data_IF_050793185499
#
_entry.id   IF_050793185499
#
_cell.length_a   1.000
_cell.length_b   1.000
_cell.length_c   1.000
_cell.angle_alpha   90.00
_cell.angle_beta   90.00
_cell.angle_gamma   90.00
#
_symmetry.space_group_name_H-M   'P 1'
#
loop_
_entity.id
_entity.type
_entity.pdbx_description
1 polymer ?
#
# COMPACT_ATOMS: atom_id res chain seq x y z
N UNK A 1 8.17 1.47 14.62
CA UNK A 1 8.95 2.19 15.78
C UNK A 1 9.76 3.28 15.17
N UNK A 2 10.71 3.49 14.64
CA UNK A 2 11.79 4.17 14.07
C UNK A 2 11.13 5.22 13.35
N UNK A 3 10.61 4.92 11.96
CA UNK A 3 9.54 6.12 11.43
C UNK A 3 8.59 6.84 12.11
N UNK A 4 8.03 5.84 13.19
CA UNK A 4 6.71 6.93 14.47
C UNK A 4 7.87 7.82 15.00
N UNK A 5 8.80 7.54 15.67
CA UNK A 5 9.10 8.34 16.76
C UNK A 5 10.13 9.68 15.88
N UNK A 6 10.52 9.46 14.40
CA UNK A 6 11.06 10.35 13.96
C UNK A 6 9.63 11.27 13.04
N UNK A 7 8.60 10.96 13.28
CA UNK A 7 7.43 11.58 12.39
C UNK A 7 7.31 11.15 11.11
N UNK A 8 7.71 10.33 11.04
CA UNK A 8 8.08 9.78 9.31
C UNK A 8 6.81 8.75 8.92
N UNK A 9 6.16 9.39 7.74
CA UNK A 9 5.48 7.89 7.35
C UNK A 9 5.99 6.64 6.68
N UNK A 10 5.44 5.56 7.03
CA UNK A 10 6.32 4.63 6.15
C UNK A 10 5.51 3.88 4.85
N UNK A 11 5.61 3.24 4.55
CA UNK A 11 5.66 2.24 2.88
C UNK A 11 6.35 1.12 2.70
N UNK A 12 5.96 0.16 3.19
CA UNK A 12 5.46 -1.19 2.81
C UNK A 12 5.52 -1.50 1.45
N UNK A 13 6.67 -1.96 0.93
CA UNK A 13 6.71 -1.97 -0.72
C UNK A 13 6.48 -3.51 -0.94
N UNK A 14 6.12 -4.00 -2.15
CA UNK A 14 5.20 -5.64 -2.71
C UNK A 14 4.40 -6.47 -1.64
N UNK A 15 3.55 -5.70 -1.26
CA UNK A 15 2.41 -6.85 -0.54
C UNK A 15 1.95 -7.09 -1.80
N UNK A 16 2.02 -8.90 -1.88
CA UNK A 16 1.04 -9.59 -2.78
C UNK A 16 -0.24 -10.41 -1.97
N UNK A 17 -0.07 -10.60 -0.91
CA UNK A 17 -1.14 -11.67 -0.27
C UNK A 17 -2.09 -10.79 0.96
N UNK A 18 -3.37 -11.26 0.83
CA UNK A 18 -4.25 -11.03 1.88
C UNK A 18 -3.49 -10.84 3.58
N UNK A 19 -2.84 -12.62 3.34
CA UNK A 19 -2.07 -12.42 4.83
C UNK A 19 -0.88 -11.27 5.51
N UNK A 20 -0.17 -10.96 4.12
CA UNK A 20 0.70 -9.51 4.75
C UNK A 20 -0.62 -8.73 5.30
N UNK A 21 -1.40 -8.00 4.23
CA UNK A 21 -2.19 -6.95 4.53
C UNK A 21 -2.36 -7.16 6.04
N UNK A 22 -2.55 -8.15 6.43
CA UNK A 22 -3.14 -8.64 7.78
C UNK A 22 -2.41 -8.11 8.72
N UNK A 23 -1.08 -8.96 8.31
CA UNK A 23 0.11 -8.44 9.19
C UNK A 23 0.06 -6.93 9.21
N UNK A 24 0.80 -6.12 8.33
CA UNK A 24 0.77 -4.85 8.14
C UNK A 24 -0.28 -4.05 8.92
N UNK A 25 -1.78 -4.29 8.97
CA UNK A 25 -2.51 -3.57 9.60
C UNK A 25 -1.97 -4.05 11.02
N UNK A 26 -1.51 -4.76 11.53
CA UNK A 26 -1.89 -4.88 13.15
C UNK A 26 -0.32 -4.43 13.77
N UNK A 27 0.34 -4.35 12.95
CA UNK A 27 1.59 -3.48 13.66
C UNK A 27 1.21 -1.60 12.97
N UNK A 28 0.08 -1.71 12.80
CA UNK A 28 -0.16 0.32 12.04
C UNK A 28 0.92 0.98 10.81
N UNK A 29 1.15 -0.12 10.20
CA UNK A 29 1.98 0.10 8.66
C UNK A 29 1.17 1.46 8.35
N UNK A 30 1.59 2.98 8.11
CA UNK A 30 0.73 3.98 6.97
C UNK A 30 0.33 3.70 5.90
N UNK A 31 1.38 2.85 4.98
CA UNK A 31 0.88 2.86 3.80
C UNK A 31 1.58 1.69 3.40
N UNK A 32 0.61 1.00 2.21
CA UNK A 32 1.42 -0.15 1.48
C UNK A 32 1.12 -0.13 0.00
N UNK A 33 2.34 -0.67 -0.64
CA UNK A 33 2.38 -0.81 -2.38
C UNK A 33 2.13 -2.31 -2.55
N UNK A 34 1.68 -2.47 -3.50
CA UNK A 34 2.31 -4.06 -4.22
C UNK A 34 1.24 -4.76 -4.89
N UNK A 35 1.53 -5.43 -5.62
CA UNK A 35 0.42 -6.18 -6.39
C UNK A 35 -0.75 -6.89 -5.90
N UNK A 36 -1.24 -7.03 -4.85
CA UNK A 36 -2.08 -6.79 -3.69
C UNK A 36 -3.34 -6.32 -4.48
N UNK A 37 -3.22 -4.89 -4.45
CA UNK A 37 -4.09 -3.99 -5.15
C UNK A 37 -4.02 -3.61 -6.46
N UNK A 38 -3.07 -3.73 -7.43
CA UNK A 38 -2.82 -3.63 -8.54
C UNK A 38 -1.47 -3.55 -9.14
N UNK A 39 -1.23 -3.98 -9.99
CA UNK A 39 0.13 -4.05 -10.68
C UNK A 39 0.40 -2.82 -11.51
N UNK A 40 1.86 -2.41 -11.44
CA UNK A 40 1.94 -0.80 -12.53
C UNK A 40 1.21 -0.81 -13.49
N UNK A 41 0.14 0.34 -13.67
CA UNK A 41 -0.76 0.90 -14.61
C UNK A 41 0.12 1.68 -15.54
N UNK A 42 -0.93 1.65 -17.04
CA UNK A 42 -0.27 2.87 -17.70
C UNK A 42 -0.96 4.42 -17.26
N UNK A 43 -0.84 5.31 -17.38
CA UNK A 43 -1.92 6.38 -17.11
C UNK A 43 -3.11 6.71 -17.26
N UNK A 44 -3.77 6.11 -18.56
CA UNK A 44 -4.90 5.62 -18.50
C UNK A 44 -5.69 4.58 -17.57
N UNK A 45 -5.03 4.12 -17.45
CA UNK A 45 -5.60 2.64 -16.92
C UNK A 45 -5.52 3.35 -15.38
N UNK A 46 -4.38 3.84 -14.56
CA UNK A 46 -4.61 4.52 -13.38
C UNK A 46 -5.85 5.05 -13.54
N UNK A 47 -6.20 6.61 -14.54
CA UNK A 47 -7.18 7.34 -13.91
C UNK A 47 -8.19 6.30 -13.67
N UNK A 48 -8.93 5.48 -14.83
CA UNK A 48 -9.62 4.44 -14.71
C UNK A 48 -9.66 3.56 -12.78
N UNK A 49 -8.69 3.41 -12.89
CA UNK A 49 -8.82 2.51 -11.56
C UNK A 49 -9.10 3.58 -10.75
N UNK A 50 -7.97 4.28 -10.14
CA UNK A 50 -8.72 5.42 -9.08
C UNK A 50 -10.23 5.88 -8.76
N UNK A 51 -10.61 6.26 -10.25
CA UNK A 51 -12.22 6.39 -10.81
C UNK A 51 -12.77 5.55 -9.79
N UNK A 52 -12.68 4.30 -9.77
CA UNK A 52 -13.48 2.99 -9.99
C UNK A 52 -13.47 2.53 -7.76
N UNK A 53 -11.96 3.05 -7.21
CA UNK A 53 -11.85 2.97 -6.00
C UNK A 53 -11.89 4.15 -5.24
N UNK A 54 -12.25 4.95 -5.36
CA UNK A 54 -12.67 6.30 -4.85
C UNK A 54 -13.94 6.46 -3.98
#
# INVERSE_FOLDING_TARGET
ELGQQLDKKTVFEGVETKAQIDFLKSIQCDQVQGYYYSRPLKEEDFVKYVAAHI
#
